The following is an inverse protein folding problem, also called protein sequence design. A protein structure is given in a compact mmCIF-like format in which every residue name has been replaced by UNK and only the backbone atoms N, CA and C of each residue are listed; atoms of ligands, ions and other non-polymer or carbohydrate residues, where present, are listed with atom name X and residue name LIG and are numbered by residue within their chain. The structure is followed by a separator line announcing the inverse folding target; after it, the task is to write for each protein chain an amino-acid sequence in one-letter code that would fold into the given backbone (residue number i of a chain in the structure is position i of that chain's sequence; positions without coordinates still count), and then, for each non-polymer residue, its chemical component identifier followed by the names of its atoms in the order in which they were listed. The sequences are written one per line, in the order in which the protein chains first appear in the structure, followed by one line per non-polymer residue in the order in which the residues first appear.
data_IF_542823444987
#
_entry.id   IF_542823444987
#
_cell.length_a   1.000
_cell.length_b   1.000
_cell.length_c   1.000
_cell.angle_alpha   90.00
_cell.angle_beta   90.00
_cell.angle_gamma   90.00
#
_symmetry.space_group_name_H-M   'P 1'
#
loop_
_entity.id
_entity.type
_entity.pdbx_description
1 polymer ?
#
# COMPACT_ATOMS: atom_id res chain seq x y z
N UNK A 1 -2.31 -5.18 1.95
CA UNK A 1 -3.14 -3.50 1.99
C UNK A 1 -2.46 -2.64 3.19
N UNK A 2 -1.27 -1.48 2.82
CA UNK A 2 -1.06 -1.13 4.62
C UNK A 2 -1.57 0.48 5.06
N UNK A 3 -0.98 1.71 5.65
CA UNK A 3 -1.61 2.59 5.88
C UNK A 3 -2.84 2.20 6.63
N UNK A 4 -2.92 4.31 6.70
CA UNK A 4 -4.77 3.93 6.88
C UNK A 4 -5.56 2.83 6.95
N UNK A 5 -5.43 2.30 5.86
CA UNK A 5 -6.63 0.87 5.27
C UNK A 5 -6.40 -0.12 6.47
N UNK A 6 -5.25 -0.44 6.27
CA UNK A 6 -4.75 -1.39 7.39
C UNK A 6 -5.01 -0.84 9.07
N UNK A 7 -4.65 0.30 9.38
CA UNK A 7 -5.01 0.72 10.79
C UNK A 7 -6.81 0.39 11.33
N UNK A 8 -7.56 1.16 9.99
CA UNK A 8 -9.46 0.58 10.09
C UNK A 8 -9.32 -0.54 10.15
N UNK A 9 -9.01 -1.64 9.12
CA UNK A 9 -8.97 -3.04 9.12
C UNK A 9 -8.84 -3.81 10.64
N UNK A 10 -8.02 -3.49 11.26
CA UNK A 10 -7.45 -3.78 12.43
C UNK A 10 -8.26 -3.56 13.42
N UNK A 11 -9.88 -2.61 13.73
CA UNK A 11 -10.71 -1.87 13.76
C UNK A 11 -10.65 -0.63 14.99
N UNK A 12 -9.35 0.30 14.69
CA UNK A 12 -8.68 1.22 14.45
C UNK A 12 -9.53 2.48 14.28
N UNK A 13 -9.64 3.58 14.86
CA UNK A 13 -10.25 4.56 14.18
C UNK A 13 -9.38 5.69 13.85
N UNK A 14 -9.25 5.73 12.46
CA UNK A 14 -8.85 7.01 11.34
C UNK A 14 -9.97 6.81 10.24
N UNK A 15 -9.54 7.84 9.73
CA UNK A 15 -9.89 8.48 8.72
C UNK A 15 -9.12 8.13 7.09
N UNK A 16 -9.81 6.86 6.63
CA UNK A 16 -8.33 6.76 5.29
C UNK A 16 -9.32 7.10 4.30
N UNK A 17 -8.16 7.92 3.57
CA UNK A 17 -8.08 8.77 1.87
C UNK A 17 -8.28 7.65 0.69
N UNK A 18 -7.20 6.34 1.04
CA UNK A 18 -7.09 6.16 0.36
C UNK A 18 -6.76 4.74 0.08
N UNK A 19 -6.23 3.98 -0.21
CA UNK A 19 -6.06 2.15 -0.13
C UNK A 19 -4.85 1.88 -0.82
N UNK A 20 -3.68 2.03 0.32
CA UNK A 20 -2.42 1.53 0.43
C UNK A 20 -2.20 0.43 0.05
N UNK A 21 -1.00 -0.66 -1.35
CA UNK A 21 -1.10 -1.66 -1.13
C UNK A 21 0.16 -1.28 -1.65
N UNK A 22 1.22 -2.56 -0.81
CA UNK A 22 2.37 -3.07 -1.45
C UNK A 22 2.53 -4.23 -2.38
N UNK A 23 3.57 -4.37 -3.30
CA UNK A 23 3.12 -5.29 -4.65
C UNK A 23 4.38 -5.73 -5.22
N UNK A 24 4.45 -6.71 -5.47
CA UNK A 24 5.53 -7.58 -5.93
C UNK A 24 6.20 -6.57 -7.38
N UNK A 25 7.46 -6.53 -7.92
CA UNK A 25 7.72 -5.43 -8.71
C UNK A 25 6.90 -5.67 -9.75
N UNK A 26 7.47 -7.36 -10.36
CA UNK A 26 6.76 -8.63 -11.39
C UNK A 26 5.73 -8.11 -11.36
N UNK A 27 4.49 -7.52 -10.25
CA UNK A 27 3.29 -7.88 -10.27
C UNK A 27 2.73 -6.35 -11.03
N UNK A 28 3.76 -5.51 -11.44
CA UNK A 28 2.88 -3.98 -11.41
C UNK A 28 2.76 -3.80 -12.67
N UNK A 29 2.88 -4.74 -13.58
CA UNK A 29 2.51 -4.20 -15.34
C UNK A 29 0.68 -5.50 -15.44
N UNK A 30 0.95 -6.02 -14.74
CA UNK A 30 -0.15 -7.41 -14.45
C UNK A 30 -1.52 -6.22 -14.31
N UNK A 31 -1.37 -5.72 -12.67
CA UNK A 31 -2.00 -4.79 -11.87
C UNK A 31 -2.43 -3.76 -12.96
N UNK A 32 -1.72 -2.54 -13.90
CA UNK A 32 -1.87 -1.96 -14.20
C UNK A 32 -2.88 -2.43 -15.36
N UNK A 33 -2.94 -3.65 -15.92
CA UNK A 33 -3.52 -4.33 -17.27
C UNK A 33 -5.02 -4.24 -16.61
N UNK A 34 -5.13 -5.26 -15.49
CA UNK A 34 -6.80 -5.40 -14.95
C UNK A 34 -6.82 -4.11 -14.42
N UNK A 35 -6.53 -3.41 -13.86
CA UNK A 35 -7.40 -1.87 -13.85
C UNK A 35 -7.19 -0.70 -14.12
N UNK A 36 -6.52 -0.83 -15.09
CA UNK A 36 -6.43 0.35 -15.82
C UNK A 36 -5.62 1.41 -14.85
N UNK A 37 -5.06 1.55 -14.01
CA UNK A 37 -4.19 2.05 -12.79
C UNK A 37 -3.19 3.03 -13.50
N UNK A 38 -2.82 3.88 -13.65
CA UNK A 38 -1.85 4.85 -14.55
C UNK A 38 -0.54 4.98 -13.51
N UNK A 39 0.69 5.06 -13.99
CA UNK A 39 1.43 5.20 -13.68
C UNK A 39 1.85 6.30 -12.72
N UNK A 40 2.45 6.93 -11.78
CA UNK A 40 2.35 8.13 -11.16
C UNK A 40 3.85 8.53 -11.11
N UNK A 41 4.69 9.29 -11.64
CA UNK A 41 5.95 9.57 -11.14
C UNK A 41 6.41 9.75 -9.95
N UNK A 42 7.12 9.60 -9.22
CA UNK A 42 7.40 9.28 -7.66
C UNK A 42 7.83 10.74 -7.49
N UNK A 43 6.86 11.57 -7.53
CA UNK A 43 7.43 13.06 -6.74
C UNK A 43 8.78 13.13 -5.47
N UNK A 44 9.55 13.78 -5.61
CA UNK A 44 10.49 14.01 -4.15
C UNK A 44 9.75 14.53 -2.79
N UNK A 45 9.21 13.29 -2.74
CA UNK A 45 8.42 13.20 -1.52
C UNK A 45 9.57 13.20 -0.58
N UNK A 46 9.76 13.62 0.80
CA UNK A 46 10.61 13.62 1.34
C UNK A 46 10.09 12.29 2.36
N UNK A 47 9.60 11.27 2.63
CA UNK A 47 9.67 10.73 3.44
C UNK A 47 9.41 8.98 2.81
N UNK A 48 8.52 9.12 1.63
CA UNK A 48 8.41 7.66 0.82
C UNK A 48 8.78 8.08 -0.56
N UNK A 49 9.36 6.47 -0.62
CA UNK A 49 10.21 6.60 -2.19
C UNK A 49 9.60 5.11 -2.73
N UNK A 50 8.89 5.10 -3.89
CA UNK A 50 8.75 3.71 -4.44
C UNK A 50 9.59 3.40 -5.69
N UNK A 51 9.87 2.35 -6.47
CA UNK A 51 10.67 1.83 -7.59
C UNK A 51 9.36 2.41 -8.67
N UNK A 52 8.43 1.38 -8.73
CA UNK A 52 7.12 1.47 -9.07
C UNK A 52 6.14 2.14 -8.42
N UNK A 53 4.98 3.07 -8.76
CA UNK A 53 3.78 3.76 -7.91
C UNK A 53 2.91 3.60 -9.22
N UNK A 54 1.21 3.03 -8.58
CA UNK A 54 0.44 2.98 -9.17
C UNK A 54 -0.61 3.77 -8.70
N UNK A 55 -1.77 4.70 -9.65
CA UNK A 55 -2.83 4.92 -8.69
C UNK A 55 -3.62 4.61 -9.91
N UNK A 56 -5.29 3.97 -9.03
CA UNK A 56 -6.51 3.41 -10.07
C UNK A 56 -7.61 4.22 -9.04
N UNK A 57 -7.79 5.37 -9.87
CA UNK A 57 -9.24 6.18 -9.37
C UNK A 57 -10.19 5.72 -9.89
N UNK A 58 -10.30 4.07 -10.38
CA UNK A 58 -11.55 3.82 -10.84
C UNK A 58 -12.32 3.08 -9.52
N UNK A 59 -12.43 2.94 -8.33
CA UNK A 59 -12.89 2.13 -7.04
C UNK A 59 -13.44 4.01 -6.56
N UNK A 60 -14.42 3.53 -5.59
CA UNK A 60 -14.98 4.51 -4.85
C UNK A 60 -13.92 5.01 -3.30
N UNK A 61 -12.77 4.59 -3.71
CA UNK A 61 -11.54 5.22 -2.70
C UNK A 61 -10.08 5.12 -3.73
N UNK A 62 -9.56 5.94 -3.78
CA UNK A 62 -8.16 5.97 -4.98
C UNK A 62 -7.20 4.68 -3.96
N UNK A 63 -6.79 3.69 -4.67
CA UNK A 63 -5.99 3.11 -4.71
C UNK A 63 -4.64 2.85 -5.25
N UNK A 64 -3.51 2.89 -4.33
CA UNK A 64 -2.64 3.25 -4.72
C UNK A 64 -1.55 2.03 -4.36
N UNK A 65 -1.04 1.70 -5.52
CA UNK A 65 0.04 0.25 -5.64
C UNK A 65 1.47 0.78 -5.71
N UNK A 66 2.16 0.40 -4.80
CA UNK A 66 3.83 0.50 -4.66
C UNK A 66 4.34 -0.78 -4.41
N UNK A 67 5.56 -0.85 -5.42
CA UNK A 67 6.45 -1.42 -5.47
C UNK A 67 7.80 -1.16 -5.27
N UNK A 68 8.40 -2.20 -3.96
CA UNK A 68 9.89 -1.27 -3.59
C UNK A 68 10.02 -0.40 -2.83
N UNK A 69 8.56 -0.10 -2.25
CA UNK A 69 8.62 1.06 -1.13
C UNK A 69 9.26 1.29 -0.02
N UNK A 70 10.27 2.23 0.19
CA UNK A 70 11.44 2.64 1.08
C UNK A 70 10.42 3.76 1.72
N UNK A 71 10.46 3.73 2.76
CA UNK A 71 10.43 4.81 3.74
C UNK A 71 11.94 5.25 4.40
N UNK A 72 11.70 6.88 4.60
CA UNK A 72 12.97 7.43 5.38
C UNK A 72 13.31 7.69 6.73
N UNK A 73 13.85 6.86 7.15
CA UNK A 73 14.20 7.01 8.38
C UNK A 73 15.35 7.36 9.31
N UNK A 74 15.60 8.46 9.81
CA UNK A 74 17.22 8.78 10.21
C UNK A 74 17.97 9.58 9.22
N UNK A 75 17.84 9.76 8.14
CA UNK A 75 18.41 10.48 7.01
C UNK A 75 18.50 8.70 6.21
N UNK A 76 18.29 7.40 6.56
CA UNK A 76 18.43 6.53 5.47
C UNK A 76 16.78 6.17 4.80
N UNK A 77 16.98 5.40 3.47
CA UNK A 77 16.01 4.86 2.81
C UNK A 77 15.85 3.30 3.47
N UNK A 78 14.65 2.71 3.73
CA UNK A 78 14.72 1.58 4.31
C UNK A 78 13.16 0.93 3.91
N UNK A 79 13.49 -0.32 2.67
CA UNK A 79 12.57 -0.98 2.19
C UNK A 79 11.17 -1.11 3.45
N UNK A 80 10.57 -0.94 2.80
CA UNK A 80 9.48 -1.75 3.90
C UNK A 80 9.03 -2.75 3.33
N UNK A 81 9.18 -4.00 4.42
CA UNK A 81 8.64 -5.64 3.92
C UNK A 81 7.96 -5.90 5.00
N UNK A 82 6.99 -5.86 5.17
CA UNK A 82 5.71 -6.22 6.35
C UNK A 82 6.49 -7.57 6.71
N UNK A 83 6.69 -7.62 8.06
CA UNK A 83 7.15 -9.36 8.54
C UNK A 83 6.14 -10.04 9.00
N UNK A 84 4.73 -9.63 9.13
CA UNK A 84 3.94 -10.34 9.34
C UNK A 84 2.63 -10.03 8.37
N UNK A 85 1.82 -11.13 8.00
CA UNK A 85 0.92 -11.03 7.33
C UNK A 85 -0.41 -11.63 7.54
N UNK A 86 -1.14 -10.46 8.33
CA UNK A 86 -2.74 -11.36 8.77
C UNK A 86 -3.36 -11.17 7.73
N UNK A 87 -4.55 -12.12 7.52
CA UNK A 87 -5.75 -12.21 6.83
C UNK A 87 -6.72 -11.64 7.84
N UNK A 88 -7.69 -10.91 7.05
CA UNK A 88 -8.82 -10.57 7.39
C UNK A 88 -10.23 -10.49 6.44
N UNK A 89 -10.55 -10.92 6.88
CA UNK A 89 -11.80 -11.63 6.23
C UNK A 89 -12.97 -10.41 5.79
N UNK A 90 -13.69 -9.79 4.70
CA UNK A 90 -14.65 -8.76 4.55
C UNK A 90 -15.21 -9.07 3.64
N UNK A 91 -16.58 -9.39 3.70
CA UNK A 91 -17.50 -10.00 2.66
C UNK A 91 -17.25 -11.12 2.34
N UNK A 92 -17.06 -11.21 0.80
CA UNK A 92 -16.31 -12.24 0.47
C UNK A 92 -15.31 -12.25 -0.55
N UNK A 93 -14.59 -11.51 0.05
CA UNK A 93 -12.84 -10.82 0.00
C UNK A 93 -11.47 -11.15 1.69
N UNK A 94 -10.92 -11.90 1.09
CA UNK A 94 -9.58 -12.12 1.55
C UNK A 94 -8.73 -11.04 1.66
N UNK A 95 -8.96 -10.13 2.42
CA UNK A 95 -7.52 -8.95 2.70
C UNK A 95 -5.99 -9.70 3.30
N UNK A 96 -5.16 -8.94 2.95
CA UNK A 96 -3.72 -9.31 3.61
C UNK A 96 -3.29 -7.96 4.39
N UNK A 97 -2.83 -8.17 5.60
CA UNK A 97 -2.11 -6.46 6.18
C UNK A 97 -0.86 -6.98 6.97
N UNK A 98 -0.38 -6.20 7.68
CA UNK A 98 0.74 -6.30 8.44
C UNK A 98 -0.31 -6.40 10.02
N UNK A 99 0.23 -7.08 10.73
CA UNK A 99 -0.38 -6.88 12.21
C UNK A 99 -0.27 -5.95 12.74
N UNK A 100 -0.88 -5.78 14.18
CA UNK A 100 -1.16 -4.39 14.88
C UNK A 100 -0.01 -4.14 15.34
N UNK A 101 1.22 -4.89 15.19
CA UNK A 101 2.49 -4.76 16.38
C UNK A 101 3.03 -3.87 14.85
N UNK A 102 2.92 -4.19 14.17
CA UNK A 102 3.47 -2.92 12.65
C UNK A 102 3.43 -1.82 12.41
N UNK A 103 1.97 -1.09 12.53
CA UNK A 103 1.03 -0.35 12.39
C UNK A 103 1.18 1.18 13.56
N UNK A 104 2.30 1.10 13.86
CA UNK A 104 2.61 2.26 14.78
C UNK A 104 2.94 3.46 14.69
#
# INVERSE_FOLDING_TARGET
MIGSAAVVLHGGTTNARDVDVIVGIDDVETIAAATGARAIEAGDDPLFLSERFLRWDGAPMPVEFMAGLCVRNRNEWRRVEPRTRERIDVDQASIFVPGRVELR
#
